data_IF_153128557783
#
_entry.id   IF_153128557783
#
_cell.length_a   1.000
_cell.length_b   1.000
_cell.length_c   1.000
_cell.angle_alpha   90.00
_cell.angle_beta   90.00
_cell.angle_gamma   90.00
#
_symmetry.space_group_name_H-M   'P 1'
#
loop_
_entity.id
_entity.type
_entity.pdbx_description
1 polymer ?
#
# COMPACT_ATOMS: atom_id res chain seq x y z
N UNK A 1 44.97 15.64 -49.03
CA UNK A 1 44.13 16.91 -47.80
C UNK A 1 42.91 16.59 -47.21
N UNK A 2 41.88 16.10 -48.08
CA UNK A 2 40.70 16.14 -48.09
C UNK A 2 40.24 15.09 -46.35
N UNK A 3 40.91 14.01 -46.71
CA UNK A 3 40.65 13.01 -45.26
C UNK A 3 41.08 13.60 -44.10
N UNK A 4 42.25 14.31 -44.18
CA UNK A 4 42.88 14.55 -42.56
C UNK A 4 41.49 15.66 -41.71
N UNK A 5 40.25 16.74 -42.82
CA UNK A 5 39.66 17.97 -42.18
C UNK A 5 38.51 17.11 -42.04
N UNK A 6 38.01 15.91 -42.73
CA UNK A 6 37.50 14.98 -42.34
C UNK A 6 37.24 14.24 -40.92
N UNK A 7 38.32 13.76 -40.56
CA UNK A 7 38.75 13.35 -39.35
C UNK A 7 38.38 13.80 -38.17
N UNK A 8 39.54 15.45 -38.32
CA UNK A 8 39.31 16.40 -37.41
C UNK A 8 38.02 17.11 -37.15
N UNK A 9 37.50 16.95 -38.12
CA UNK A 9 35.74 17.79 -38.25
C UNK A 9 34.81 16.33 -37.26
N UNK A 10 34.93 15.49 -37.43
CA UNK A 10 34.53 14.34 -36.93
C UNK A 10 34.79 14.32 -35.41
N UNK A 11 36.13 14.22 -35.05
CA UNK A 11 36.01 14.50 -33.58
C UNK A 11 35.91 15.87 -33.11
N UNK A 12 36.05 16.86 -33.90
CA UNK A 12 35.33 18.40 -32.95
C UNK A 12 33.56 17.96 -32.82
N UNK A 13 32.88 17.31 -33.67
CA UNK A 13 31.69 17.29 -33.72
C UNK A 13 31.20 16.24 -32.26
N UNK A 14 32.09 15.05 -32.29
CA UNK A 14 31.64 14.20 -31.01
C UNK A 14 32.42 14.50 -29.95
N UNK A 15 33.42 15.30 -29.99
CA UNK A 15 33.37 16.30 -28.34
C UNK A 15 31.93 17.30 -28.58
N UNK A 16 31.72 18.09 -29.35
CA UNK A 16 30.48 18.83 -28.81
C UNK A 16 29.37 17.93 -28.38
N UNK A 17 29.05 16.82 -28.62
CA UNK A 17 28.19 15.98 -28.39
C UNK A 17 28.42 15.27 -26.97
N UNK A 18 30.03 15.08 -26.51
CA UNK A 18 30.05 14.34 -25.37
C UNK A 18 29.74 16.38 -24.38
N UNK A 19 30.20 17.00 -24.50
CA UNK A 19 30.32 18.33 -24.09
C UNK A 19 28.55 18.57 -23.80
N UNK A 20 27.53 18.44 -24.55
CA UNK A 20 26.10 18.31 -24.96
C UNK A 20 25.67 17.93 -23.54
N UNK A 21 26.09 16.35 -23.52
CA UNK A 21 25.59 14.99 -22.73
C UNK A 21 25.94 15.59 -21.24
N UNK A 22 27.56 16.35 -20.95
CA UNK A 22 28.08 16.55 -19.61
C UNK A 22 27.35 17.78 -19.01
N UNK A 23 27.44 18.64 -20.15
CA UNK A 23 26.13 19.91 -19.51
C UNK A 23 24.73 19.69 -19.25
N UNK A 24 24.38 18.67 -19.99
CA UNK A 24 23.12 18.10 -19.35
C UNK A 24 22.96 17.76 -18.02
N UNK A 25 23.96 16.31 -17.93
CA UNK A 25 23.87 16.07 -16.58
C UNK A 25 24.05 16.94 -15.55
N UNK A 26 24.81 17.92 -15.69
CA UNK A 26 25.73 19.17 -14.49
C UNK A 26 24.05 19.70 -14.59
N UNK A 27 23.71 20.14 -15.22
CA UNK A 27 22.50 21.56 -15.19
C UNK A 27 21.23 20.36 -14.28
N UNK A 28 21.10 19.06 -14.60
CA UNK A 28 19.88 18.51 -13.98
C UNK A 28 20.97 17.56 -12.47
N UNK A 29 21.62 17.49 -12.24
CA UNK A 29 22.60 17.23 -11.13
C UNK A 29 21.52 17.15 -9.79
N UNK A 30 20.63 18.24 -9.38
CA UNK A 30 19.89 18.24 -8.15
C UNK A 30 18.36 18.14 -8.51
N UNK A 31 18.48 17.53 -10.04
CA UNK A 31 16.72 17.33 -10.15
C UNK A 31 16.69 16.03 -9.92
N UNK A 32 15.38 15.78 -8.96
CA UNK A 32 15.02 14.41 -8.06
C UNK A 32 14.50 13.28 -9.56
N UNK A 33 15.09 12.18 -9.26
CA UNK A 33 14.81 11.08 -9.74
C UNK A 33 16.01 11.12 -11.17
N UNK A 34 16.66 12.29 -11.70
CA UNK A 34 17.46 12.44 -12.78
C UNK A 34 18.32 11.35 -13.07
N UNK A 35 18.76 10.67 -14.06
CA UNK A 35 19.48 9.35 -14.64
C UNK A 35 20.50 9.93 -15.35
N UNK A 36 21.95 10.07 -15.18
CA UNK A 36 22.90 10.72 -15.94
C UNK A 36 23.21 10.01 -17.24
N UNK A 37 23.37 10.75 -18.39
CA UNK A 37 23.76 10.36 -19.75
C UNK A 37 25.33 9.94 -20.28
N UNK A 38 25.49 8.91 -19.85
CA UNK A 38 27.33 8.39 -20.77
C UNK A 38 26.89 8.21 -22.45
N UNK A 39 28.02 9.15 -22.97
CA UNK A 39 28.09 9.37 -24.03
C UNK A 39 29.31 7.71 -24.88
N UNK A 40 29.10 7.31 -25.76
CA UNK A 40 29.85 5.73 -25.96
C UNK A 40 30.43 6.33 -27.37
N UNK A 41 31.75 6.08 -27.69
CA UNK A 41 32.17 6.63 -29.37
C UNK A 41 32.68 5.39 -29.55
N UNK A 42 32.50 4.94 -31.22
CA UNK A 42 32.94 4.47 -31.91
C UNK A 42 34.35 4.32 -33.37
N UNK A 43 35.41 3.88 -33.14
CA UNK A 43 36.06 4.51 -34.73
C UNK A 43 35.43 4.14 -35.89
N UNK A 44 35.56 4.92 -36.53
CA UNK A 44 35.42 4.35 -38.26
C UNK A 44 36.38 3.91 -38.85
N UNK A 45 35.85 2.51 -38.89
CA UNK A 45 37.37 1.86 -39.89
C UNK A 45 36.81 2.10 -41.29
N UNK A 46 38.07 2.39 -41.79
CA UNK A 46 38.12 2.35 -43.52
C UNK A 46 38.81 1.18 -43.72
N UNK A 47 38.01 0.40 -44.43
CA UNK A 47 38.69 -1.15 -45.29
C UNK A 47 39.53 -0.85 -46.21
N UNK A 48 40.48 -1.00 -46.19
CA UNK A 48 42.24 -0.23 -46.99
C UNK A 48 42.20 -1.90 -47.51
N UNK A 49 40.71 -1.80 -48.59
CA UNK A 49 40.93 -2.40 -50.17
C UNK A 49 42.05 -2.32 -50.93
N UNK A 50 43.36 -2.42 -50.44
CA UNK A 50 44.08 -2.29 -52.17
C UNK A 50 45.17 -1.92 -52.67
N UNK A 51 45.85 -0.69 -51.34
CA UNK A 51 47.17 -0.64 -51.69
C UNK A 51 48.35 -1.12 -50.92
N UNK A 52 48.92 -2.26 -51.15
CA UNK A 52 50.51 -2.96 -50.93
C UNK A 52 51.25 -2.20 -51.61
N UNK A 53 51.88 -1.38 -51.35
CA UNK A 53 53.31 -0.62 -51.49
C UNK A 53 54.32 -1.69 -51.40
N UNK A 54 54.87 -2.20 -52.09
CA UNK A 54 56.52 -2.61 -52.37
C UNK A 54 56.75 -3.85 -51.38
N UNK A 55 56.32 -5.29 -50.80
CA UNK A 55 57.24 -5.83 -50.89
C UNK A 55 57.45 -5.70 -49.70
N UNK A 56 57.36 -4.84 -48.41
CA UNK A 56 57.76 -4.77 -47.11
C UNK A 56 56.59 -4.41 -46.39
N UNK A 57 55.90 -5.43 -45.46
CA UNK A 57 55.14 -5.77 -44.23
C UNK A 57 54.21 -4.86 -43.83
N UNK A 58 54.57 -3.40 -43.31
CA UNK A 58 53.50 -2.90 -43.08
C UNK A 58 52.19 -2.36 -44.14
N UNK A 59 51.33 -2.94 -43.52
CA UNK A 59 49.57 -2.01 -44.22
C UNK A 59 49.78 -0.64 -43.32
N UNK A 60 50.17 0.40 -43.95
CA UNK A 60 49.74 1.72 -43.16
C UNK A 60 48.19 1.98 -43.22
N UNK A 61 47.67 1.46 -42.20
CA UNK A 61 46.44 1.51 -42.74
C UNK A 61 45.79 3.24 -41.65
N UNK A 62 45.00 4.02 -42.39
CA UNK A 62 44.99 5.19 -41.69
C UNK A 62 43.15 4.97 -40.92
N UNK A 63 42.57 5.08 -40.21
CA UNK A 63 41.33 5.54 -39.57
C UNK A 63 40.67 6.52 -40.05
N UNK A 64 39.37 5.82 -40.29
CA UNK A 64 38.68 7.26 -40.83
C UNK A 64 38.07 8.46 -39.69
N UNK A 65 38.11 8.46 -38.41
CA UNK A 65 37.67 9.29 -37.75
C UNK A 65 36.73 8.54 -36.26
N UNK A 66 35.90 9.37 -35.82
CA UNK A 66 35.19 8.83 -34.75
C UNK A 66 33.89 8.75 -34.82
N UNK A 67 32.98 8.39 -34.51
CA UNK A 67 31.53 9.01 -34.28
C UNK A 67 30.59 8.18 -33.01
N UNK A 68 29.70 9.34 -32.87
CA UNK A 68 28.75 8.88 -31.51
C UNK A 68 27.93 7.67 -31.77
N UNK A 69 28.38 6.60 -30.67
CA UNK A 69 27.28 5.16 -31.20
C UNK A 69 26.55 5.53 -30.24
N UNK A 70 26.49 5.97 -29.01
CA UNK A 70 25.21 6.34 -28.30
C UNK A 70 25.39 6.64 -26.88
N UNK A 71 24.15 7.22 -26.60
CA UNK A 71 24.15 7.49 -25.22
C UNK A 71 23.05 7.15 -24.05
N UNK A 72 23.57 6.04 -22.71
CA UNK A 72 22.96 5.48 -22.64
C UNK A 72 23.07 6.25 -21.04
N UNK A 73 21.80 5.80 -20.98
CA UNK A 73 21.09 6.43 -19.37
C UNK A 73 21.98 5.37 -17.95
N UNK A 74 22.34 6.05 -17.26
CA UNK A 74 22.97 5.23 -15.98
C UNK A 74 21.66 4.71 -15.16
N UNK A 75 21.36 4.07 -15.10
CA UNK A 75 20.20 3.59 -14.11
C UNK A 75 21.13 2.78 -12.44
N UNK A 76 22.57 3.09 -12.38
CA UNK A 76 23.08 2.79 -11.42
C UNK A 76 22.16 3.87 -9.70
N UNK A 77 22.05 3.45 -8.39
CA UNK A 77 21.01 3.86 -7.68
C UNK A 77 22.07 5.06 -6.82
N UNK A 78 21.52 6.50 -6.92
CA UNK A 78 22.22 7.52 -6.76
C UNK A 78 21.90 7.81 -4.92
N UNK A 79 22.07 8.34 -4.12
CA UNK A 79 21.66 8.83 -2.84
C UNK A 79 20.81 9.02 -2.58
N UNK A 80 19.74 8.32 -1.51
CA UNK A 80 18.91 8.66 -0.88
C UNK A 80 18.58 9.92 0.05
N UNK A 81 18.10 10.62 0.07
CA UNK A 81 17.84 11.65 1.09
C UNK A 81 16.65 11.66 2.23
N UNK A 82 16.83 11.66 3.49
CA UNK A 82 15.82 12.25 3.96
C UNK A 82 14.59 13.28 3.59
N UNK A 83 13.40 12.55 3.41
CA UNK A 83 12.43 14.24 2.93
C UNK A 83 11.72 14.69 3.99
N UNK A 84 11.09 16.11 3.99
CA UNK A 84 10.34 16.07 5.06
C UNK A 84 8.99 16.06 5.05
N UNK A 85 8.37 15.70 3.73
CA UNK A 85 6.99 15.57 3.16
C UNK A 85 6.98 13.79 3.56
N UNK A 86 5.60 12.95 4.43
CA UNK A 86 5.57 11.90 4.35
C UNK A 86 4.78 11.36 2.51
N UNK A 87 4.60 12.20 1.67
CA UNK A 87 4.36 11.78 0.47
C UNK A 87 5.76 11.60 -0.46
N UNK A 88 6.45 12.54 -0.27
CA UNK A 88 7.95 11.83 -0.39
C UNK A 88 8.56 10.29 -0.38
N UNK A 89 8.83 10.23 -1.16
CA UNK A 89 9.23 8.61 -1.56
C UNK A 89 9.94 8.00 -2.59
N UNK A 90 11.04 7.26 -2.12
CA UNK A 90 12.37 6.83 -3.29
C UNK A 90 12.42 5.49 -3.22
N UNK A 91 12.00 4.67 -4.22
CA UNK A 91 12.45 3.26 -4.67
C UNK A 91 13.83 3.10 -4.12
N UNK A 92 14.12 2.00 -3.20
CA UNK A 92 15.28 1.49 -3.22
C UNK A 92 15.87 0.30 -3.98
N UNK A 93 16.70 0.57 -5.41
CA UNK A 93 17.07 -0.71 -5.78
C UNK A 93 15.79 -0.44 -7.25
N UNK A 94 15.78 -1.94 -7.73
CA UNK A 94 15.15 -1.45 -9.30
C UNK A 94 13.94 -1.51 -9.35
N UNK A 95 13.25 -0.19 -9.90
CA UNK A 95 11.51 -0.01 -10.49
C UNK A 95 11.39 1.52 -10.52
N UNK A 96 10.42 1.82 -10.86
CA UNK A 96 9.13 3.04 -11.26
C UNK A 96 7.99 2.97 -10.64
N UNK A 97 7.53 4.34 -10.46
CA UNK A 97 6.25 4.67 -10.05
C UNK A 97 5.50 4.85 -11.26
N UNK A 98 4.78 3.87 -11.43
CA UNK A 98 3.35 3.91 -12.77
C UNK A 98 2.87 5.50 -12.46
N UNK A 99 2.38 6.34 -13.76
CA UNK A 99 1.87 7.51 -13.37
C UNK A 99 0.86 7.58 -14.99
N UNK A 100 -0.09 8.15 -14.38
CA UNK A 100 -1.09 8.55 -15.56
C UNK A 100 -1.07 10.01 -15.89
N UNK A 101 -0.26 10.51 -16.96
CA UNK A 101 -0.53 11.96 -17.20
C UNK A 101 -1.37 12.19 -17.77
N UNK A 102 -1.61 13.66 -17.44
CA UNK A 102 -2.80 14.87 -17.81
C UNK A 102 -3.61 14.62 -18.77
N UNK A 103 -3.04 13.65 -20.50
CA UNK A 103 -3.56 13.60 -21.51
C UNK A 103 -4.07 11.96 -21.62
N UNK A 104 -4.08 11.02 -19.98
CA UNK A 104 -4.29 9.53 -19.99
C UNK A 104 -3.92 8.71 -20.29
N UNK A 105 -2.20 9.07 -20.83
CA UNK A 105 -1.13 8.10 -21.37
C UNK A 105 -0.44 7.32 -20.02
N UNK A 106 -0.09 6.39 -19.89
CA UNK A 106 0.38 5.94 -19.04
C UNK A 106 2.04 6.02 -19.75
N UNK A 107 2.80 6.48 -17.89
CA UNK A 107 3.67 6.59 -18.23
C UNK A 107 4.68 6.09 -16.74
N UNK A 108 5.98 6.32 -16.47
CA UNK A 108 6.83 5.74 -15.28
C UNK A 108 7.77 6.69 -14.96
N UNK A 109 7.99 7.15 -13.84
CA UNK A 109 9.07 8.33 -13.24
C UNK A 109 9.50 7.35 -11.79
N UNK A 110 10.43 8.26 -11.83
CA UNK A 110 11.62 7.94 -10.60
C UNK A 110 11.63 9.38 -9.65
N UNK A 111 11.34 9.91 -10.10
CA UNK A 111 10.65 10.84 -8.80
C UNK A 111 9.59 10.86 -8.27
N UNK A 112 10.02 10.73 -6.87
CA UNK A 112 8.72 10.50 -6.08
C UNK A 112 8.12 11.75 -5.19
N UNK A 113 8.15 12.88 -5.69
CA UNK A 113 7.91 13.90 -4.95
C UNK A 113 6.85 14.77 -5.23
N UNK A 114 5.40 13.25 -4.87
CA UNK A 114 3.92 13.21 -4.83
C UNK A 114 3.33 14.28 -3.61
N UNK A 115 2.54 14.89 -4.28
CA UNK A 115 1.24 16.03 -3.23
C UNK A 115 -0.12 15.74 -3.65
N UNK A 116 -0.99 15.79 -2.53
CA UNK A 116 -2.48 15.51 -2.76
C UNK A 116 -3.31 17.12 -4.02
N UNK A 117 -3.84 16.14 -4.60
CA UNK A 117 -4.52 17.62 -4.60
C UNK A 117 -5.67 17.69 -4.50
N UNK A 118 -6.06 19.08 -5.10
CA UNK A 118 -7.53 19.49 -4.52
C UNK A 118 -8.80 18.14 -4.73
N UNK A 119 -8.66 17.11 -5.79
CA UNK A 119 -9.66 15.92 -6.04
C UNK A 119 -8.80 15.04 -5.07
N UNK A 120 -8.20 15.01 -3.91
CA UNK A 120 -7.51 13.70 -3.58
C UNK A 120 -6.77 13.04 -4.16
N UNK A 121 -6.61 13.26 -4.96
CA UNK A 121 -5.65 12.30 -5.92
C UNK A 121 -4.15 12.25 -6.19
N UNK A 122 -3.32 11.42 -5.56
CA UNK A 122 -2.17 11.76 -5.83
C UNK A 122 -1.43 12.31 -6.56
N UNK A 123 -0.74 13.59 -6.98
CA UNK A 123 -0.28 13.48 -7.97
C UNK A 123 1.84 14.24 -8.00
N UNK A 124 1.99 14.10 -9.10
CA UNK A 124 3.78 14.77 -9.03
C UNK A 124 3.43 15.98 -9.84
N UNK A 125 4.33 16.74 -9.47
CA UNK A 125 4.46 18.30 -9.93
C UNK A 125 4.21 18.77 -11.37
N UNK A 126 4.06 17.62 -12.09
CA UNK A 126 3.56 17.87 -13.33
C UNK A 126 2.32 17.25 -13.55
N UNK A 127 1.63 17.31 -12.67
CA UNK A 127 0.22 17.03 -12.49
C UNK A 127 -0.66 15.72 -13.37
N UNK A 128 0.73 14.61 -13.15
CA UNK A 128 0.67 13.04 -13.18
C UNK A 128 -0.23 12.69 -12.46
N UNK A 129 -1.04 11.70 -12.42
CA UNK A 129 -1.47 10.77 -11.56
C UNK A 129 -1.22 9.94 -10.85
N UNK A 130 -0.39 9.56 -9.63
CA UNK A 130 0.01 7.91 -9.46
C UNK A 130 -0.89 7.27 -9.26
N UNK A 131 -0.18 6.25 -9.73
CA UNK A 131 -1.46 4.73 -9.99
C UNK A 131 -0.81 3.89 -9.21
N UNK A 132 -2.00 3.24 -8.55
CA UNK A 132 -1.69 1.81 -7.48
C UNK A 132 -2.66 1.04 -7.55
N UNK A 133 -3.36 0.48 -6.73
CA UNK A 133 -4.22 -0.48 -6.29
C UNK A 133 -5.37 -0.02 -5.20
N UNK A 134 -6.12 0.41 -5.05
CA UNK A 134 -7.05 1.18 -4.37
C UNK A 134 -7.48 -0.40 -3.58
N UNK A 135 -7.14 0.01 -1.69
CA UNK A 135 -7.74 -1.03 -1.09
C UNK A 135 -8.99 -1.06 -0.84
N UNK A 136 -10.20 -1.70 -0.63
CA UNK A 136 -11.19 -2.30 0.16
C UNK A 136 -11.01 -2.50 1.39
N UNK A 137 -11.81 -2.44 2.23
CA UNK A 137 -11.95 -2.01 4.05
C UNK A 137 -10.74 -2.64 4.53
N UNK A 138 -9.17 -1.86 3.53
CA UNK A 138 -7.72 -2.33 4.69
C UNK A 138 -7.46 -3.11 4.19
N UNK A 139 -7.59 -3.69 2.96
CA UNK A 139 -6.92 -4.62 2.10
C UNK A 139 -6.92 -4.46 0.76
N UNK A 140 -5.85 -4.60 0.27
CA UNK A 140 -6.06 -4.80 -1.61
C UNK A 140 -6.05 -5.93 -1.91
N UNK A 141 -7.43 -6.37 -2.99
CA UNK A 141 -7.99 -7.57 -3.48
C UNK A 141 -7.05 -8.00 -4.57
N UNK A 142 -6.58 -8.98 -4.50
CA UNK A 142 -5.70 -9.67 -5.34
C UNK A 142 -6.36 -9.54 -7.16
N UNK A 143 -7.49 -9.07 -7.30
CA UNK A 143 -8.17 -8.51 -8.47
C UNK A 143 -8.18 -6.52 -8.67
N UNK A 144 -7.32 -6.31 -7.83
CA UNK A 144 -7.46 -5.21 -8.11
C UNK A 144 -6.80 -5.04 -9.41
N UNK A 145 -6.97 -3.83 -9.94
CA UNK A 145 -7.30 -3.62 -11.47
C UNK A 145 -6.09 -1.94 -10.81
N UNK A 146 -4.82 -1.94 -11.61
CA UNK A 146 -4.15 -0.46 -11.33
C UNK A 146 -4.81 0.93 -11.77
N UNK A 147 -4.83 1.52 -10.78
CA UNK A 147 -6.00 3.12 -10.69
C UNK A 147 -4.88 3.94 -10.78
N UNK A 148 -5.67 5.23 -10.48
CA UNK A 148 -5.12 6.36 -9.93
C UNK A 148 -5.43 6.62 -8.47
N UNK A 149 -4.62 6.37 -7.62
CA UNK A 149 -4.13 6.59 -6.22
C UNK A 149 -5.58 7.74 -5.82
N UNK A 150 -6.33 7.65 -5.25
CA UNK A 150 -7.21 8.99 -4.22
C UNK A 150 -7.19 8.70 -2.90
N UNK A 151 -6.90 9.77 -2.18
CA UNK A 151 -7.11 9.83 -0.92
C UNK A 151 -8.35 10.41 -0.69
N UNK A 152 -9.85 9.90 -0.23
CA UNK A 152 -10.80 10.42 0.14
C UNK A 152 -10.73 11.45 1.61
N UNK A 153 -10.53 12.51 0.94
CA UNK A 153 -10.55 13.84 2.21
C UNK A 153 -11.67 14.13 2.63
N UNK A 154 -11.82 14.24 4.11
CA UNK A 154 -12.88 14.49 4.33
C UNK A 154 -14.16 13.43 4.49
N UNK A 155 -13.67 12.32 4.11
CA UNK A 155 -14.64 10.83 3.86
C UNK A 155 -14.96 10.62 5.53
N UNK A 156 -15.66 10.53 6.43
CA UNK A 156 -15.80 9.90 7.04
C UNK A 156 -15.69 7.92 7.10
N UNK A 157 -14.98 7.04 7.78
CA UNK A 157 -15.09 6.08 7.81
C UNK A 157 -16.45 5.69 8.55
N UNK A 158 -17.47 4.79 7.58
CA UNK A 158 -19.06 4.20 8.03
C UNK A 158 -18.62 3.22 9.56
N UNK A 159 -19.25 3.43 10.35
CA UNK A 159 -19.84 2.65 11.32
C UNK A 159 -19.75 1.21 11.41
N UNK A 160 -19.38 0.35 11.72
CA UNK A 160 -19.28 -1.54 11.94
C UNK A 160 -20.10 -1.60 13.01
N UNK A 161 -21.28 -1.92 13.17
CA UNK A 161 -22.02 -2.78 13.70
C UNK A 161 -20.79 -3.75 14.82
N UNK A 162 -21.03 -4.62 15.96
CA UNK A 162 -20.26 -5.31 16.64
C UNK A 162 -21.31 -6.46 16.67
N UNK A 163 -19.87 -7.62 15.87
CA UNK A 163 -20.69 -9.14 15.78
C UNK A 163 -20.21 -10.26 16.39
N UNK A 164 -19.37 -9.78 17.46
CA UNK A 164 -18.43 -10.58 18.03
C UNK A 164 -17.91 -9.83 19.20
N UNK A 165 -18.21 -10.47 20.36
CA UNK A 165 -17.49 -10.21 21.81
C UNK A 165 -17.10 -11.50 22.36
N UNK A 166 -16.21 -11.31 23.26
CA UNK A 166 -15.91 -12.26 24.23
C UNK A 166 -15.51 -11.73 26.03
N UNK A 167 -16.65 -12.31 26.80
CA UNK A 167 -16.44 -11.91 27.74
C UNK A 167 -15.63 -13.27 28.58
N UNK A 168 -15.42 -12.72 29.61
CA UNK A 168 -14.08 -13.58 30.23
C UNK A 168 -14.57 -13.43 31.91
N UNK A 169 -15.31 -14.66 32.57
CA UNK A 169 -15.61 -13.41 34.05
C UNK A 169 -15.69 -14.89 34.84
N UNK A 170 -15.18 -14.94 35.92
CA UNK A 170 -15.60 -16.07 37.36
C UNK A 170 -16.94 -15.84 37.99
N UNK A 171 -17.28 -16.82 38.08
CA UNK A 171 -18.77 -17.19 38.94
C UNK A 171 -18.38 -17.96 40.21
N UNK A 172 -18.84 -17.42 41.44
CA UNK A 172 -18.62 -17.98 42.46
C UNK A 172 -19.63 -18.80 42.77
N UNK A 173 -19.14 -20.50 43.17
CA UNK A 173 -19.80 -21.94 42.96
C UNK A 173 -20.13 -21.91 44.72
N UNK A 174 -19.93 -20.98 45.54
CA UNK A 174 -20.41 -20.74 46.88
C UNK A 174 -21.39 -19.92 47.09
N UNK A 175 -21.76 -19.20 46.12
CA UNK A 175 -22.86 -18.18 45.96
C UNK A 175 -24.00 -18.34 46.76
N UNK A 176 -24.65 -17.23 47.62
CA UNK A 176 -26.08 -17.93 47.69
C UNK A 176 -27.23 -17.75 46.52
N UNK A 177 -28.17 -18.82 46.74
CA UNK A 177 -29.07 -18.88 45.85
C UNK A 177 -29.99 -17.19 45.54
N UNK A 178 -30.01 -16.74 43.95
CA UNK A 178 -30.19 -15.46 44.10
C UNK A 178 -29.17 -14.89 43.98
N UNK A 179 -28.11 -14.86 44.12
CA UNK A 179 -26.48 -14.46 44.31
C UNK A 179 -26.67 -13.20 42.56
N UNK A 180 -26.49 -12.07 42.56
CA UNK A 180 -26.46 -11.81 41.28
C UNK A 180 -25.00 -11.28 40.52
N UNK A 181 -24.32 -11.24 39.45
CA UNK A 181 -23.32 -11.63 39.04
C UNK A 181 -23.12 -10.34 37.68
N UNK A 182 -22.85 -8.77 37.53
CA UNK A 182 -23.51 -8.29 35.97
C UNK A 182 -21.79 -8.09 35.69
N UNK A 183 -21.99 -7.92 34.14
CA UNK A 183 -21.25 -7.58 33.51
C UNK A 183 -21.74 -6.71 32.38
N UNK A 184 -21.05 -5.49 31.89
CA UNK A 184 -21.33 -4.41 31.36
C UNK A 184 -20.55 -4.61 29.73
N UNK A 185 -20.82 -4.81 28.58
CA UNK A 185 -20.57 -4.38 27.75
C UNK A 185 -21.13 -3.44 26.64
N UNK A 186 -19.92 -2.93 26.16
CA UNK A 186 -19.82 -1.62 25.24
C UNK A 186 -20.12 -2.08 23.33
N UNK A 187 -21.56 -2.43 22.88
CA UNK A 187 -21.49 -2.90 21.56
C UNK A 187 -21.58 -0.84 20.98
N UNK A 188 -21.41 -1.36 19.27
CA UNK A 188 -21.78 -0.07 18.33
C UNK A 188 -23.02 -0.70 17.74
N UNK A 189 -24.01 0.05 17.39
CA UNK A 189 -24.97 -0.40 16.23
C UNK A 189 -24.71 0.09 15.05
N UNK A 190 -25.28 -0.06 14.11
CA UNK A 190 -24.77 0.08 12.60
C UNK A 190 -25.02 1.61 12.20
N UNK A 191 -25.88 2.54 12.91
CA UNK A 191 -25.17 3.97 13.05
C UNK A 191 -24.21 5.01 13.70
N UNK A 192 -23.07 3.48 14.52
CA UNK A 192 -21.89 3.86 15.12
C UNK A 192 -22.71 4.48 16.77
N UNK A 193 -23.39 4.19 17.14
CA UNK A 193 -23.98 4.62 18.49
C UNK A 193 -23.60 3.46 19.38
N UNK A 194 -22.74 3.58 20.31
CA UNK A 194 -22.60 3.17 21.55
C UNK A 194 -24.00 2.30 22.31
N UNK A 195 -24.42 1.57 22.40
CA UNK A 195 -24.93 0.61 23.61
C UNK A 195 -24.47 -0.07 24.12
N UNK A 196 -25.17 0.33 25.54
CA UNK A 196 -24.84 -0.51 26.70
C UNK A 196 -25.29 -1.85 26.83
N UNK A 197 -24.65 -3.36 26.36
CA UNK A 197 -25.35 -4.71 26.58
C UNK A 197 -24.85 -4.60 28.15
N UNK A 198 -25.69 -5.11 29.42
CA UNK A 198 -25.35 -5.46 30.38
C UNK A 198 -26.13 -7.27 30.22
N UNK A 199 -25.85 -7.86 31.03
CA UNK A 199 -25.29 -9.65 30.76
C UNK A 199 -25.58 -9.68 32.51
N UNK A 200 -26.96 -9.99 32.64
CA UNK A 200 -26.64 -10.77 34.51
C UNK A 200 -26.70 -12.06 34.42
N UNK A 201 -25.91 -12.61 35.61
CA UNK A 201 -25.92 -13.96 35.87
C UNK A 201 -26.26 -13.77 37.63
N UNK A 202 -27.40 -14.87 37.21
CA UNK A 202 -28.36 -15.51 38.58
C UNK A 202 -27.66 -16.77 39.18
N UNK A 203 -27.36 -17.11 40.45
CA UNK A 203 -27.45 -18.07 40.94
C UNK A 203 -28.79 -19.05 41.42
N UNK A 204 -29.01 -20.09 40.66
CA UNK A 204 -30.34 -20.74 40.81
C UNK A 204 -30.04 -21.93 42.43
N UNK A 205 -31.04 -22.74 42.36
CA UNK A 205 -30.99 -23.33 43.54
C UNK A 205 -30.39 -24.82 43.08
N UNK A 206 -30.35 -24.88 41.55
CA UNK A 206 -29.49 -26.18 41.43
C UNK A 206 -28.17 -26.18 40.91
N UNK A 207 -27.83 -25.23 41.45
CA UNK A 207 -26.47 -24.99 41.17
C UNK A 207 -26.22 -24.41 39.86
N UNK A 208 -26.70 -24.37 38.88
CA UNK A 208 -26.52 -23.38 37.77
C UNK A 208 -27.02 -21.85 37.84
N UNK A 209 -26.15 -21.23 36.82
CA UNK A 209 -26.25 -19.52 36.65
C UNK A 209 -26.77 -19.02 35.74
N UNK A 210 -27.82 -18.67 35.39
CA UNK A 210 -29.25 -18.19 34.70
C UNK A 210 -28.81 -16.48 34.55
N UNK A 211 -28.61 -16.75 33.09
CA UNK A 211 -27.87 -15.11 32.21
C UNK A 211 -29.01 -14.52 31.74
N UNK A 212 -29.57 -13.57 32.15
CA UNK A 212 -30.25 -12.46 31.51
C UNK A 212 -29.48 -11.29 30.46
N UNK A 213 -29.76 -11.23 29.06
CA UNK A 213 -29.21 -9.53 28.68
C UNK A 213 -30.33 -9.11 28.64
N UNK A 214 -29.93 -7.66 28.45
CA UNK A 214 -30.26 -6.28 28.16
C UNK A 214 -29.51 -5.49 27.30
N UNK A 215 -29.98 -4.64 26.70
CA UNK A 215 -29.34 -3.82 25.66
C UNK A 215 -30.45 -2.15 25.92
N UNK A 216 -29.27 -1.21 26.32
CA UNK A 216 -29.73 -0.28 26.54
C UNK A 216 -30.77 -0.51 28.10
N UNK A 217 -31.06 -1.07 28.93
CA UNK A 217 -32.29 -1.40 29.47
C UNK A 217 -33.20 -2.18 29.30
N UNK A 218 -33.37 -2.34 27.88
CA UNK A 218 -34.43 -3.34 27.17
C UNK A 218 -34.48 -4.93 26.83
N UNK A 219 -34.82 -5.95 27.60
CA UNK A 219 -34.91 -7.15 27.35
C UNK A 219 -34.10 -7.49 26.22
N UNK A 220 -33.25 -8.49 25.98
CA UNK A 220 -32.65 -8.73 24.53
C UNK A 220 -32.83 -10.27 24.32
N UNK A 221 -33.26 -10.86 23.19
CA UNK A 221 -33.08 -11.76 23.10
C UNK A 221 -31.94 -12.87 22.84
N UNK A 222 -31.83 -14.32 23.78
CA UNK A 222 -30.66 -15.16 23.73
C UNK A 222 -31.13 -16.59 23.14
N UNK A 223 -29.66 -16.73 21.48
CA UNK A 223 -30.04 -17.85 20.60
C UNK A 223 -29.00 -18.66 21.14
N UNK A 224 -29.20 -19.72 21.80
CA UNK A 224 -27.99 -20.80 22.46
C UNK A 224 -28.33 -21.98 21.75
N UNK A 225 -27.15 -22.21 21.70
CA UNK A 225 -26.31 -23.43 20.40
C UNK A 225 -27.25 -24.15 19.16
N UNK A 226 -27.59 -22.59 18.66
CA UNK A 226 -28.25 -22.83 17.22
C UNK A 226 -29.85 -22.60 17.61
N UNK A 227 -30.21 -22.83 18.63
CA UNK A 227 -32.05 -22.65 18.77
C UNK A 227 -32.04 -20.78 18.74
N UNK A 228 -34.03 -21.32 18.15
CA UNK A 228 -34.15 -19.76 18.16
C UNK A 228 -33.89 -18.94 19.06
N UNK A 229 -33.76 -17.49 18.86
CA UNK A 229 -33.70 -16.29 19.62
C UNK A 229 -34.55 -16.34 20.73
N UNK A 230 -35.34 -16.52 22.13
CA UNK A 230 -35.93 -16.39 23.10
C UNK A 230 -35.43 -15.51 24.17
N UNK A 231 -36.82 -15.06 24.66
CA UNK A 231 -36.14 -13.82 26.07
C UNK A 231 -35.99 -14.91 27.41
N UNK A 232 -36.20 -16.22 27.37
CA UNK A 232 -35.35 -17.12 27.98
C UNK A 232 -34.25 -16.86 28.77
N UNK A 233 -33.77 -17.17 29.60
CA UNK A 233 -32.28 -16.95 30.80
C UNK A 233 -31.59 -18.33 30.33
N UNK A 234 -30.35 -17.43 29.68
CA UNK A 234 -29.51 -18.65 29.39
C UNK A 234 -28.82 -19.56 30.41
N UNK A 235 -28.87 -20.71 30.13
CA UNK A 235 -28.35 -22.13 31.56
C UNK A 235 -26.64 -21.89 31.16
N UNK A 236 -26.43 -21.39 32.43
CA UNK A 236 -24.22 -21.57 32.32
C UNK A 236 -23.85 -22.98 33.54
N UNK A 237 -23.78 -23.60 32.75
CA UNK A 237 -23.53 -24.88 33.57
C UNK A 237 -22.10 -25.21 33.43
N UNK A 238 -21.29 -25.51 34.56
CA UNK A 238 -20.22 -26.24 35.40
C UNK A 238 -19.68 -27.39 35.46
N UNK A 239 -18.96 -28.44 34.34
CA UNK A 239 -18.50 -29.37 35.57
C UNK A 239 -18.04 -29.34 36.85
N UNK A 240 -17.90 -30.91 37.41
CA UNK A 240 -16.58 -30.66 38.77
C UNK A 240 -15.36 -29.97 38.85
N UNK A 241 -14.87 -29.92 37.96
CA UNK A 241 -13.40 -29.50 37.95
C UNK A 241 -13.87 -27.65 37.26
N UNK A 242 -15.01 -27.42 37.51
CA UNK A 242 -15.10 -26.00 36.85
C UNK A 242 -14.89 -25.43 35.25
N UNK A 243 -14.95 -26.00 34.10
CA UNK A 243 -15.17 -26.11 32.97
C UNK A 243 -16.45 -25.93 32.67
N UNK A 244 -16.60 -24.91 31.43
CA UNK A 244 -18.28 -24.41 31.32
C UNK A 244 -18.32 -25.85 29.95
N UNK A 245 -19.49 -26.61 30.82
CA UNK A 245 -20.15 -27.62 30.04
C UNK A 245 -21.23 -27.12 28.84
N UNK A 246 -21.87 -25.88 29.23
CA UNK A 246 -22.92 -25.08 28.55
C UNK A 246 -23.10 -23.32 29.13
N UNK A 247 -23.23 -22.52 27.68
CA UNK A 247 -23.73 -23.21 26.42
C UNK A 247 -22.42 -23.04 26.06
N UNK A 248 -22.13 -23.46 24.76
CA UNK A 248 -21.20 -23.92 23.74
C UNK A 248 -21.24 -22.51 22.53
N UNK A 249 -22.48 -21.89 22.17
CA UNK A 249 -22.08 -20.89 21.69
C UNK A 249 -23.60 -20.01 22.04
N UNK A 250 -23.69 -18.68 22.27
CA UNK A 250 -24.26 -17.56 22.31
C UNK A 250 -24.82 -16.38 21.60
N UNK A 251 -25.86 -16.46 21.00
CA UNK A 251 -26.00 -14.86 20.04
C UNK A 251 -27.02 -14.06 20.46
N UNK A 252 -26.82 -13.03 21.03
CA UNK A 252 -27.59 -11.65 21.83
C UNK A 252 -27.71 -11.38 20.60
N UNK A 253 -29.62 -11.32 20.78
CA UNK A 253 -30.08 -10.65 19.41
C UNK A 253 -30.85 -9.51 20.32
N UNK A 254 -30.71 -7.86 20.07
CA UNK A 254 -31.87 -6.61 20.62
C UNK A 254 -32.89 -7.28 20.17
N UNK A 255 -33.84 -7.08 20.79
CA UNK A 255 -35.38 -7.19 20.50
C UNK A 255 -35.75 -6.58 19.02
N UNK A 256 -35.90 -6.81 18.39
CA UNK A 256 -36.03 -5.93 17.10
C UNK A 256 -37.11 -4.76 17.20
N UNK A 257 -37.63 -4.13 18.01
CA UNK A 257 -38.46 -3.04 18.39
C UNK A 257 -37.80 -2.13 18.10
N UNK A 258 -36.85 -1.84 17.88
CA UNK A 258 -35.93 -0.50 17.40
C UNK A 258 -35.89 -0.22 16.09
N UNK A 259 -36.64 -0.52 15.33
CA UNK A 259 -36.37 0.32 13.98
C UNK A 259 -37.30 1.78 13.39
N UNK A 260 -36.95 2.95 13.50
CA UNK A 260 -36.82 3.48 12.30
C UNK A 260 -36.07 3.48 11.42
#
# INVERSE_FOLDING_TARGET
>A
MAFSFNTSLAGLNANSNALSVIGNNIANANTIGFRSGKITFMDVFSNAAGVRLNGSGNTRQIGNGVQTAAVHTNFSQGNINEATSPLHVAIQGDGFFPVQNTDGTAAYTRAGDFSVNKDGFLVNPSGAQVQGYLADRGQIPDSAVLTSLQIPIGETLPPQATTEGTLRMNLDVDSLTGATFVSTMQVYDTRGTARKLDMTFERQADGTFHMTSELDGNPALNAVNGNPADATPVVFDFDANGDLVGPTSLVIEPDQAFIP
#
